data_IF_027360749016
#
_entry.id   IF_027360749016
#
_cell.length_a   1.000
_cell.length_b   1.000
_cell.length_c   1.000
_cell.angle_alpha   90.00
_cell.angle_beta   90.00
_cell.angle_gamma   90.00
#
_symmetry.space_group_name_H-M   'P 1'
#
loop_
_entity.id
_entity.type
_entity.pdbx_description
1 polymer ?
#
# COMPACT_ATOMS: atom_id res chain seq x y z
N UNK A 1 2.07 5.84 30.14
CA UNK A 1 3.54 4.71 30.78
C UNK A 1 4.41 3.66 29.77
N UNK A 2 5.27 3.65 29.43
CA UNK A 2 5.49 2.40 28.92
C UNK A 2 5.94 1.53 29.34
N UNK A 3 5.83 0.44 29.42
CA UNK A 3 5.73 -0.85 30.26
C UNK A 3 6.43 -1.99 29.08
N UNK A 4 6.99 -2.87 30.53
CA UNK A 4 7.62 -4.35 29.63
C UNK A 4 6.87 -5.39 30.11
N UNK A 5 6.86 -6.18 29.09
CA UNK A 5 6.04 -7.71 29.53
C UNK A 5 6.47 -8.78 28.64
N UNK A 6 6.36 -9.65 28.88
CA UNK A 6 7.07 -11.05 28.07
C UNK A 6 5.45 -12.06 28.07
N UNK A 7 5.25 -12.58 26.82
CA UNK A 7 3.66 -13.05 26.04
C UNK A 7 4.39 -14.73 25.69
N UNK A 8 3.54 -15.18 26.39
CA UNK A 8 3.29 -16.78 25.58
C UNK A 8 2.04 -17.09 24.98
N UNK A 9 1.99 -17.04 23.65
CA UNK A 9 0.11 -17.37 23.04
C UNK A 9 0.69 -18.24 21.84
N UNK A 10 1.07 -19.89 21.84
CA UNK A 10 1.62 -20.74 21.08
C UNK A 10 0.31 -20.69 20.56
N UNK A 11 -1.10 -20.89 20.99
CA UNK A 11 -2.52 -21.33 19.69
C UNK A 11 -2.45 -20.79 19.03
N UNK A 12 -2.65 -19.41 19.64
CA UNK A 12 -3.03 -18.27 19.49
C UNK A 12 -2.18 -17.55 17.93
N UNK A 13 -0.91 -18.10 18.59
CA UNK A 13 0.30 -17.96 16.95
C UNK A 13 -0.11 -18.85 16.19
N UNK A 14 -0.29 -20.33 16.17
CA UNK A 14 -0.87 -21.11 15.33
C UNK A 14 -2.05 -20.83 14.79
N UNK A 15 -3.19 -20.59 15.66
CA UNK A 15 -3.88 -20.24 14.80
C UNK A 15 -4.67 -19.22 13.76
N UNK A 16 -3.57 -17.97 14.22
CA UNK A 16 -3.56 -17.05 13.62
C UNK A 16 -2.65 -17.38 11.74
N UNK A 17 -1.89 -17.73 11.83
CA UNK A 17 -1.22 -18.10 10.40
C UNK A 17 -2.06 -19.54 10.04
N UNK A 18 -2.50 -20.04 10.32
CA UNK A 18 -3.44 -21.22 9.94
C UNK A 18 -5.02 -20.19 8.75
N UNK A 19 -5.42 -19.11 9.76
CA UNK A 19 -6.28 -18.53 9.30
C UNK A 19 -5.80 -17.70 7.99
N UNK A 20 -4.57 -16.77 8.52
CA UNK A 20 -4.56 -16.06 8.16
C UNK A 20 -3.67 -16.89 6.55
N UNK A 21 -3.52 -17.86 6.22
CA UNK A 21 -3.33 -18.90 5.19
C UNK A 21 -4.54 -18.95 4.22
N UNK A 22 -5.67 -19.35 5.04
CA UNK A 22 -6.76 -19.48 4.32
C UNK A 22 -7.44 -18.09 3.97
N UNK A 23 -7.60 -17.18 4.58
CA UNK A 23 -7.80 -15.52 4.38
C UNK A 23 -7.18 -15.03 3.20
N UNK A 24 -5.92 -15.71 2.59
CA UNK A 24 -5.05 -15.37 1.31
C UNK A 24 -5.66 -16.10 0.02
N UNK A 25 -6.21 -17.46 0.31
CA UNK A 25 -6.88 -18.09 -0.43
C UNK A 25 -8.39 -17.67 -1.44
N UNK A 26 -9.29 -17.20 -0.54
CA UNK A 26 -11.10 -17.03 -0.71
C UNK A 26 -11.44 -15.77 -0.73
N UNK A 27 -11.03 -14.85 0.66
CA UNK A 27 -11.66 -13.18 -0.48
C UNK A 27 -10.80 -12.51 -1.19
N UNK A 28 -11.72 -11.63 -2.32
CA UNK A 28 -10.61 -10.97 -2.57
C UNK A 28 -9.64 -9.82 -2.18
N UNK A 29 -8.72 -9.76 -3.24
CA UNK A 29 -7.64 -8.74 -2.84
C UNK A 29 -8.16 -7.63 -1.80
N UNK A 30 -9.34 -7.11 -2.84
CA UNK A 30 -9.57 -5.38 -2.18
C UNK A 30 -10.55 -5.61 -0.19
N UNK A 31 -11.35 -6.64 -0.29
CA UNK A 31 -11.65 -6.90 0.75
C UNK A 31 -10.40 -7.50 1.89
N UNK A 32 -9.38 -8.65 1.47
CA UNK A 32 -8.48 -8.13 2.17
C UNK A 32 -8.05 -6.93 2.84
N UNK A 33 -7.65 -6.75 1.95
CA UNK A 33 -6.31 -5.23 1.55
C UNK A 33 -7.61 -3.90 2.70
N UNK A 34 -8.44 -4.39 3.03
CA UNK A 34 -9.97 -3.21 3.96
C UNK A 34 -9.27 -4.28 5.23
N UNK A 35 -9.86 -6.11 5.24
CA UNK A 35 -9.44 -6.29 6.75
C UNK A 35 -8.43 -5.41 7.66
N UNK A 36 -7.12 -5.91 6.56
CA UNK A 36 -5.91 -5.43 6.95
C UNK A 36 -5.77 -4.01 7.58
N UNK A 37 -6.17 -3.08 6.76
CA UNK A 37 -6.25 -1.47 7.27
C UNK A 37 -7.30 -1.25 8.54
N UNK A 38 -8.18 -2.50 8.49
CA UNK A 38 -9.19 -2.44 9.79
C UNK A 38 -8.07 -2.91 11.08
N UNK A 39 -7.66 -3.86 10.73
CA UNK A 39 -7.32 -5.11 12.27
C UNK A 39 -6.49 -4.35 13.31
N UNK A 40 -5.55 -3.02 12.72
CA UNK A 40 -4.84 -2.31 13.51
C UNK A 40 -5.78 -1.29 14.43
N UNK A 41 -7.07 -0.91 14.11
CA UNK A 41 -7.63 -0.11 14.76
C UNK A 41 -8.74 -0.71 15.81
N UNK A 42 -9.25 -2.17 15.58
CA UNK A 42 -10.03 -3.27 16.00
C UNK A 42 -9.01 -3.41 17.47
N UNK A 43 -7.53 -4.00 17.24
CA UNK A 43 -6.91 -4.13 18.17
C UNK A 43 -6.29 -2.97 19.32
N UNK A 44 -6.40 -2.21 18.66
CA UNK A 44 -6.09 -0.71 19.42
C UNK A 44 -6.90 -0.40 20.30
N UNK A 45 -8.55 -0.33 19.55
CA UNK A 45 -10.05 -0.60 20.36
C UNK A 45 -9.98 -1.22 21.65
N UNK A 46 -9.50 -2.63 21.85
CA UNK A 46 -9.63 -3.78 22.38
C UNK A 46 -8.91 -3.87 23.62
N UNK A 47 -7.39 -2.75 23.44
CA UNK A 47 -6.36 -2.52 24.02
C UNK A 47 -6.89 -1.74 25.23
N UNK A 48 -7.56 -0.40 24.35
CA UNK A 48 -8.17 0.61 25.27
C UNK A 48 -9.52 0.31 26.42
N UNK A 49 -9.89 -0.79 26.05
CA UNK A 49 -10.87 -1.42 27.24
C UNK A 49 -12.39 -1.17 26.14
N UNK A 50 -12.25 -1.07 25.12
CA UNK A 50 -13.49 -0.32 24.40
C UNK A 50 -14.42 -1.37 24.01
N UNK A 51 -14.43 -2.26 24.64
CA UNK A 51 -15.47 -3.76 24.20
C UNK A 51 -16.88 -3.44 23.98
N UNK A 52 -17.24 -2.48 24.98
CA UNK A 52 -18.87 -2.47 24.93
C UNK A 52 -19.29 -1.31 23.87
N UNK A 53 -18.69 -1.16 22.88
CA UNK A 53 -18.65 0.13 22.01
C UNK A 53 -19.54 -0.29 20.68
N UNK A 54 -20.11 0.85 20.32
CA UNK A 54 -20.84 0.55 19.01
C UNK A 54 -19.80 0.16 17.65
N UNK A 55 -18.28 1.10 17.92
CA UNK A 55 -17.17 0.76 16.87
C UNK A 55 -16.90 -0.59 16.95
N UNK A 56 -17.13 -1.51 18.20
CA UNK A 56 -16.53 -2.99 18.52
C UNK A 56 -17.73 -3.63 17.57
N UNK A 57 -19.17 -3.33 17.70
CA UNK A 57 -20.19 -4.20 16.70
C UNK A 57 -20.01 -4.00 15.22
N UNK A 58 -19.60 -3.02 14.97
CA UNK A 58 -19.14 -2.23 13.72
C UNK A 58 -18.56 -3.24 12.87
N UNK A 59 -17.52 -3.67 13.72
CA UNK A 59 -16.35 -4.72 13.07
C UNK A 59 -16.81 -6.08 13.39
N UNK A 60 -17.46 -6.47 14.34
CA UNK A 60 -17.69 -7.82 13.88
C UNK A 60 -18.73 -7.95 13.35
N UNK A 61 -19.55 -7.15 12.52
CA UNK A 61 -20.29 -7.18 11.59
C UNK A 61 -19.63 -7.07 10.23
N UNK A 62 -18.77 -6.27 9.92
CA UNK A 62 -17.92 -6.67 8.88
C UNK A 62 -16.66 -8.08 9.10
N UNK A 63 -16.62 -8.27 10.15
CA UNK A 63 -15.65 -9.75 10.30
C UNK A 63 -17.12 -10.76 9.94
N UNK A 64 -17.98 -10.71 10.08
CA UNK A 64 -19.34 -11.58 10.05
C UNK A 64 -19.07 -12.06 8.49
N UNK A 65 -19.65 -10.80 8.01
CA UNK A 65 -19.98 -10.35 6.38
C UNK A 65 -18.29 -11.75 5.57
N UNK A 66 -17.25 -10.89 6.01
CA UNK A 66 -16.08 -11.06 5.14
C UNK A 66 -15.71 -12.56 5.58
N UNK A 67 -15.92 -13.16 6.96
CA UNK A 67 -15.68 -14.16 6.82
C UNK A 67 -16.51 -15.91 6.67
N UNK A 68 -17.34 -15.43 5.90
CA UNK A 68 -18.55 -16.54 5.58
C UNK A 68 -17.97 -17.18 4.71
N UNK A 69 -17.42 -16.93 3.24
CA UNK A 69 -16.73 -17.78 2.70
C UNK A 69 -15.18 -18.46 3.19
N UNK A 70 -14.58 -18.21 4.18
CA UNK A 70 -13.54 -18.86 4.82
C UNK A 70 -13.15 -19.70 5.52
N UNK A 71 -13.65 -21.01 4.18
CA UNK A 71 -13.86 -22.26 5.07
C UNK A 71 -12.38 -23.32 3.98
N UNK A 72 -12.17 -23.82 5.51
CA UNK A 72 -11.40 -24.68 4.38
C UNK A 72 -10.22 -25.72 5.54
N UNK A 73 -8.77 -26.13 5.21
CA UNK A 73 -8.13 -26.59 5.82
C UNK A 73 -6.63 -25.85 5.85
N UNK A 74 -5.79 -26.03 6.36
CA UNK A 74 -4.04 -25.54 6.64
C UNK A 74 -3.55 -26.56 7.18
N UNK A 75 -2.29 -27.03 6.70
CA UNK A 75 -1.62 -27.48 7.16
C UNK A 75 -0.28 -26.83 8.40
N UNK A 76 0.06 -26.80 8.80
CA UNK A 76 1.36 -26.31 9.60
C UNK A 76 2.65 -26.83 10.14
N UNK A 77 3.86 -26.34 9.81
CA UNK A 77 4.39 -27.08 10.90
C UNK A 77 5.21 -26.33 11.78
N UNK A 78 5.35 -27.44 12.93
CA UNK A 78 5.71 -26.23 14.04
C UNK A 78 7.52 -26.82 14.80
N UNK A 79 8.52 -26.09 14.18
CA UNK A 79 9.69 -26.10 14.54
C UNK A 79 10.57 -24.62 15.40
N UNK A 80 10.97 -25.32 16.32
CA UNK A 80 12.00 -24.23 17.24
C UNK A 80 11.39 -23.25 17.81
N UNK A 81 9.86 -23.25 18.38
CA UNK A 81 9.23 -21.91 17.84
C UNK A 81 8.85 -21.23 17.10
N UNK A 82 8.62 -21.77 15.85
CA UNK A 82 8.59 -20.71 14.34
C UNK A 82 6.75 -21.95 13.66
N UNK A 83 6.28 -21.40 13.53
CA UNK A 83 5.09 -21.40 12.60
C UNK A 83 5.52 -21.58 11.09
N UNK A 84 5.09 -22.42 9.95
CA UNK A 84 5.44 -22.68 8.97
C UNK A 84 4.15 -23.54 7.93
N UNK A 85 3.66 -22.53 7.42
CA UNK A 85 2.43 -23.20 6.81
C UNK A 85 2.97 -23.82 5.28
N UNK A 86 2.41 -24.30 5.41
CA UNK A 86 3.20 -26.02 4.18
C UNK A 86 1.98 -25.57 3.28
N UNK A 87 0.53 -26.13 3.40
CA UNK A 87 -0.14 -26.35 2.35
C UNK A 87 -2.05 -25.41 2.91
N UNK A 88 -2.72 -25.41 2.21
CA UNK A 88 -3.88 -24.59 2.36
C UNK A 88 -4.83 -25.22 0.98
N UNK A 89 -6.28 -25.32 1.64
CA UNK A 89 -7.28 -25.89 0.74
C UNK A 89 -8.73 -25.51 0.78
N UNK A 90 -9.14 -25.04 0.07
CA UNK A 90 -11.04 -24.26 0.76
C UNK A 90 -11.46 -24.94 -0.54
N UNK A 91 -12.93 -25.28 -0.69
CA UNK A 91 -14.21 -25.39 -1.74
C UNK A 91 -14.45 -23.86 -2.20
N UNK A 92 -14.13 -23.49 -1.96
CA UNK A 92 -13.87 -21.16 -1.89
C UNK A 92 -13.17 -21.01 -2.58
N UNK A 93 -11.84 -21.51 -3.20
CA UNK A 93 -10.46 -21.15 -3.06
C UNK A 93 -10.82 -20.24 -4.48
N UNK A 94 -10.44 -18.93 -4.76
CA UNK A 94 -9.87 -17.98 -5.72
C UNK A 94 -8.83 -18.62 -6.58
N UNK A 95 -7.98 -19.09 -6.11
CA UNK A 95 -7.17 -19.60 -6.67
C UNK A 95 -7.33 -20.66 -8.21
N UNK A 96 -7.02 -20.68 -8.87
CA UNK A 96 -6.86 -21.62 -9.88
C UNK A 96 -6.18 -22.32 -10.90
N UNK A 97 -5.79 -23.13 -11.22
CA UNK A 97 -4.42 -23.60 -11.76
C UNK A 97 -4.47 -23.16 -13.32
N UNK A 98 -5.61 -22.95 -13.60
CA UNK A 98 -5.70 -23.07 -15.35
C UNK A 98 -5.65 -21.62 -15.94
N UNK A 99 -5.96 -20.63 -14.70
CA UNK A 99 -5.83 -19.45 -15.05
C UNK A 99 -4.47 -18.64 -14.99
N UNK A 100 -3.53 -19.43 -13.97
CA UNK A 100 -2.03 -19.02 -14.20
C UNK A 100 -0.67 -20.08 -14.56
N UNK A 101 -1.21 -21.06 -14.96
CA UNK A 101 -0.29 -21.67 -15.89
C UNK A 101 0.19 -20.72 -17.05
N UNK A 102 1.24 -21.13 -17.30
CA UNK A 102 2.09 -20.47 -18.59
C UNK A 102 1.65 -21.21 -19.72
N UNK A 103 1.37 -22.75 -19.61
CA UNK A 103 1.15 -23.24 -20.87
C UNK A 103 -0.72 -23.76 -21.67
N UNK A 104 -1.73 -23.59 -20.98
CA UNK A 104 -2.72 -22.76 -21.77
C UNK A 104 -3.11 -21.90 -22.15
N UNK A 105 -3.13 -21.53 -23.50
CA UNK A 105 -3.29 -20.07 -23.76
C UNK A 105 -4.71 -19.68 -24.20
N UNK A 106 -6.11 -20.85 -23.52
CA UNK A 106 -7.38 -19.82 -23.62
C UNK A 106 -8.39 -19.75 -22.51
N UNK A 107 -7.58 -19.60 -21.66
CA UNK A 107 -8.45 -18.96 -20.64
C UNK A 107 -8.05 -17.54 -20.29
N UNK A 108 -7.25 -16.79 -20.50
CA UNK A 108 -7.09 -15.41 -20.54
C UNK A 108 -6.49 -14.67 -21.94
N UNK A 109 -7.45 -14.00 -22.16
CA UNK A 109 -6.77 -13.03 -23.41
C UNK A 109 -5.50 -12.10 -23.13
N UNK A 110 -4.33 -12.33 -23.80
CA UNK A 110 -3.20 -11.51 -22.82
C UNK A 110 -3.49 -9.77 -24.09
N UNK A 111 -4.01 -9.52 -24.88
CA UNK A 111 -4.06 -8.44 -25.39
C UNK A 111 -5.06 -7.77 -24.23
N UNK A 112 -6.01 -7.43 -23.43
CA UNK A 112 -6.06 -7.16 -22.62
C UNK A 112 -5.45 -6.26 -21.96
N UNK A 113 -4.45 -6.82 -21.23
CA UNK A 113 -3.40 -6.38 -20.52
C UNK A 113 -2.87 -5.68 -20.73
N UNK A 114 -2.72 -4.97 -22.39
CA UNK A 114 -2.09 -4.12 -22.77
C UNK A 114 -2.84 -2.53 -22.76
N UNK A 115 -4.45 -2.62 -22.83
CA UNK A 115 -5.11 -1.79 -22.29
C UNK A 115 -5.49 -1.14 -20.76
N UNK A 116 -5.05 -2.26 -20.34
CA UNK A 116 -5.32 -2.58 -18.92
C UNK A 116 -3.89 -1.38 -18.32
N UNK A 117 -3.07 -2.04 -18.85
CA UNK A 117 -1.82 -1.11 -18.68
C UNK A 117 -1.99 0.25 -18.98
N UNK A 118 -2.07 0.71 -20.35
CA UNK A 118 -2.38 2.07 -20.33
C UNK A 118 -3.31 2.89 -19.67
N UNK A 119 -4.65 2.63 -19.57
CA UNK A 119 -5.29 2.83 -18.46
C UNK A 119 -4.75 2.80 -17.37
N UNK A 120 -5.06 1.97 -16.51
CA UNK A 120 -4.38 2.38 -15.01
C UNK A 120 -3.15 3.43 -14.67
N UNK A 121 -2.27 3.24 -16.04
CA UNK A 121 -0.92 4.37 -15.98
C UNK A 121 -1.30 5.22 -16.30
N UNK A 122 -2.30 6.03 -16.74
CA UNK A 122 -2.31 6.69 -17.60
C UNK A 122 -2.03 8.47 -16.63
N UNK A 123 -2.77 8.66 -15.83
CA UNK A 123 -2.34 9.09 -14.39
C UNK A 123 -0.89 9.54 -13.92
N UNK A 124 -0.16 8.38 -14.06
CA UNK A 124 1.01 8.50 -13.90
C UNK A 124 1.89 8.92 -14.67
N UNK A 125 1.56 8.68 -16.33
CA UNK A 125 2.04 9.29 -17.11
C UNK A 125 1.60 10.96 -17.53
N UNK A 126 0.52 11.40 -17.26
CA UNK A 126 0.19 12.80 -17.10
C UNK A 126 0.99 13.44 -16.02
N UNK A 127 1.22 13.13 -15.34
CA UNK A 127 1.94 13.48 -14.02
C UNK A 127 3.47 14.00 -14.04
N UNK A 128 3.98 12.75 -14.77
CA UNK A 128 5.35 12.65 -15.55
C UNK A 128 5.27 13.84 -16.75
N UNK A 129 4.19 14.10 -17.20
CA UNK A 129 4.34 14.97 -18.36
C UNK A 129 4.64 16.57 -17.63
N UNK A 130 3.65 16.75 -16.99
CA UNK A 130 3.78 17.90 -16.04
C UNK A 130 4.76 18.21 -15.67
N UNK A 131 5.23 17.03 -14.65
CA UNK A 131 6.67 17.37 -14.10
C UNK A 131 7.75 17.75 -14.66
N UNK A 132 8.09 17.07 -16.06
CA UNK A 132 8.73 18.05 -17.18
C UNK A 132 8.83 19.15 -18.08
N UNK A 133 7.41 19.27 -17.98
CA UNK A 133 7.10 20.51 -18.42
C UNK A 133 7.88 22.07 -17.34
N UNK A 134 7.26 21.62 -15.90
CA UNK A 134 7.87 22.54 -14.77
C UNK A 134 9.34 22.52 -14.74
N UNK A 135 9.96 21.51 -14.57
CA UNK A 135 11.68 21.12 -14.83
C UNK A 135 12.22 21.90 -15.81
N UNK A 136 11.46 21.62 -17.18
CA UNK A 136 11.78 22.51 -18.20
C UNK A 136 11.64 24.40 -18.15
N UNK A 137 10.86 24.67 -17.26
CA UNK A 137 9.87 26.08 -17.14
C UNK A 137 11.26 26.62 -16.44
N UNK A 138 11.01 25.85 -15.05
CA UNK A 138 12.23 26.60 -14.11
C UNK A 138 13.91 26.45 -14.63
N UNK A 139 14.25 25.50 -15.32
CA UNK A 139 15.76 25.82 -16.28
C UNK A 139 15.83 27.09 -16.84
N UNK A 140 14.80 27.48 -17.96
CA UNK A 140 14.66 28.62 -18.34
C UNK A 140 14.51 29.86 -17.79
N UNK A 141 13.72 29.79 -16.52
CA UNK A 141 13.57 31.00 -15.80
C UNK A 141 15.41 31.39 -14.79
N UNK A 142 15.85 30.17 -14.64
CA UNK A 142 17.15 30.34 -14.17
C UNK A 142 18.41 30.93 -14.80
N UNK A 143 18.24 30.89 -16.34
CA UNK A 143 19.16 31.11 -17.66
C UNK A 143 18.92 32.93 -17.40
N UNK A 144 17.39 32.89 -17.11
CA UNK A 144 17.09 34.88 -17.34
C UNK A 144 17.67 35.55 -16.17
N UNK A 145 17.84 35.15 -15.58
CA UNK A 145 18.53 35.99 -14.03
C UNK A 145 20.17 36.33 -14.08
N UNK A 146 20.86 35.55 -15.23
CA UNK A 146 22.20 36.47 -15.31
C UNK A 146 22.54 37.38 -16.68
N UNK A 147 20.91 37.66 -17.27
CA UNK A 147 21.19 38.41 -18.73
C UNK A 147 20.81 40.10 -17.77
N UNK A 148 21.55 40.82 -17.25
CA UNK A 148 21.70 42.21 -16.95
C UNK A 148 22.33 43.09 -18.10
N UNK A 149 21.34 43.47 -18.61
CA UNK A 149 21.77 44.12 -20.12
C UNK A 149 23.01 45.30 -20.21
N UNK A 150 23.64 45.65 -20.81
CA UNK A 150 24.66 46.04 -20.66
C UNK A 150 24.12 47.75 -20.36
N UNK A 151 23.30 48.15 -20.84
CA UNK A 151 22.91 49.61 -20.03
C UNK A 151 22.50 49.92 -18.83
N UNK A 152 22.47 49.35 -17.63
CA UNK A 152 22.36 49.24 -16.53
C UNK A 152 23.85 49.13 -15.86
N UNK A 153 24.79 49.11 -16.11
CA UNK A 153 26.13 48.73 -15.31
C UNK A 153 27.04 50.42 -15.08
N UNK A 154 26.61 51.50 -15.79
CA UNK A 154 26.47 52.68 -15.50
C UNK A 154 26.51 53.49 -14.71
N UNK A 155 24.67 53.29 -13.91
CA UNK A 155 24.16 53.36 -13.10
C UNK A 155 24.44 53.50 -11.70
N UNK A 156 25.23 52.38 -11.33
CA UNK A 156 25.53 51.34 -10.12
C UNK A 156 27.10 52.40 -9.49
N UNK A 157 27.74 52.63 -10.85
CA UNK A 157 28.87 53.50 -10.03
C UNK A 157 29.34 54.79 -9.84
N UNK A 158 28.26 55.71 -10.13
CA UNK A 158 27.83 57.20 -9.57
C UNK A 158 27.09 57.64 -8.71
N UNK A 159 26.89 56.39 -7.62
CA UNK A 159 26.43 56.47 -6.17
C UNK A 159 27.58 56.17 -5.49
N UNK A 160 28.89 55.95 -5.31
CA UNK A 160 30.14 55.70 -4.48
C UNK A 160 31.01 56.26 -4.04
N UNK A 161 31.01 57.92 -4.87
CA UNK A 161 31.74 58.47 -4.82
C UNK A 161 30.64 59.98 -4.09
N UNK A 162 30.90 60.61 -2.88
CA UNK A 162 30.44 61.73 -2.28
C UNK A 162 29.49 61.63 -1.43
N UNK A 163 30.38 61.04 0.01
CA UNK A 163 30.22 62.13 1.25
C UNK A 163 31.18 61.40 1.90
N UNK A 164 32.33 62.38 2.12
CA UNK A 164 33.46 62.54 3.28
C UNK A 164 33.78 64.03 4.11
N UNK A 165 33.20 64.33 4.55
CA UNK A 165 33.29 65.38 5.52
C UNK A 165 32.53 65.07 6.95
#
# INVERSE_FOLDING_TARGET
MKSRGVYETPAGTVVRAAHRALEQLVPDRRTLDLQDQLAPRYADMLYKGRWWSAERAAFDALTDVTQQPVVGTAEVKLFKGTVTVQSRQSPFSLYSAEHVTFGAADVYDQVDATGFTNLFGLLLRIASQVRQLQSATASLQGTTSEFVPAADRDAAERRSLGHGT
#
